data_IF_914618183186
#
_entry.id   IF_914618183186
#
_cell.length_a   1.000
_cell.length_b   1.000
_cell.length_c   1.000
_cell.angle_alpha   90.00
_cell.angle_beta   90.00
_cell.angle_gamma   90.00
#
_symmetry.space_group_name_H-M   'P 1'
#
loop_
_entity.id
_entity.type
_entity.pdbx_description
1 polymer ?
#
# COMPACT_ATOMS: atom_id res chain seq x y z
N UNK A 1 19.76 -15.56 10.38
CA UNK A 1 19.80 -13.84 11.64
C UNK A 1 20.96 -14.60 12.11
N UNK A 2 22.09 -13.55 12.58
CA UNK A 2 22.91 -14.47 12.91
C UNK A 2 23.01 -13.69 14.82
N UNK A 3 23.11 -14.38 15.93
CA UNK A 3 22.87 -13.44 17.40
C UNK A 3 24.54 -13.27 17.24
N UNK A 4 24.64 -11.49 18.03
CA UNK A 4 25.31 -11.06 18.41
C UNK A 4 25.43 -11.00 19.78
N UNK A 5 25.70 -11.53 20.99
CA UNK A 5 25.66 -10.79 22.21
C UNK A 5 26.69 -10.23 22.66
N UNK A 6 26.41 -9.63 23.44
CA UNK A 6 27.19 -8.60 24.43
C UNK A 6 26.56 -7.86 25.76
N UNK A 7 27.47 -7.26 26.07
CA UNK A 7 27.03 -7.02 27.94
C UNK A 7 26.99 -5.27 27.64
N UNK A 8 25.99 -4.93 28.69
CA UNK A 8 26.09 -3.44 28.65
C UNK A 8 25.74 -2.94 30.49
N UNK A 9 26.82 -1.96 30.85
CA UNK A 9 26.13 -1.25 32.34
C UNK A 9 25.19 -0.06 31.93
N UNK A 10 23.77 -0.48 32.20
CA UNK A 10 23.27 0.46 32.34
C UNK A 10 22.70 0.78 32.85
N UNK A 11 23.54 1.30 34.18
CA UNK A 11 23.08 2.42 35.42
C UNK A 11 22.85 3.74 34.42
N UNK A 12 23.58 4.12 33.91
CA UNK A 12 23.16 5.52 33.31
C UNK A 12 22.35 5.55 32.14
N UNK A 13 22.35 6.46 31.61
CA UNK A 13 21.48 6.83 29.83
C UNK A 13 22.78 6.25 29.08
N UNK A 14 23.89 6.44 29.17
CA UNK A 14 24.75 6.08 28.60
C UNK A 14 25.41 4.89 28.67
N UNK A 15 25.31 4.13 28.49
CA UNK A 15 25.24 2.17 28.39
C UNK A 15 27.00 2.18 28.13
N UNK A 16 27.92 1.50 28.98
CA UNK A 16 29.15 1.15 29.14
C UNK A 16 29.39 -0.28 28.35
N UNK A 17 30.04 -0.47 27.06
CA UNK A 17 30.10 -2.05 26.82
C UNK A 17 31.32 -2.87 28.04
N UNK A 18 30.75 -3.74 28.26
CA UNK A 18 31.66 -4.75 29.58
C UNK A 18 32.09 -6.10 28.90
N UNK A 19 32.47 -6.99 29.88
CA UNK A 19 32.50 -8.25 29.55
C UNK A 19 31.56 -8.80 30.38
N UNK A 20 31.23 -10.37 30.20
CA UNK A 20 30.47 -10.84 30.78
C UNK A 20 29.94 -11.20 32.40
N UNK A 21 30.94 -10.49 33.13
CA UNK A 21 30.86 -10.44 34.38
C UNK A 21 30.96 -9.04 35.22
N UNK A 22 30.81 -8.25 34.05
CA UNK A 22 30.80 -6.72 34.50
C UNK A 22 32.39 -6.24 35.07
N UNK A 23 33.26 -6.48 35.12
CA UNK A 23 34.47 -6.31 35.48
C UNK A 23 35.44 -5.79 34.52
N UNK A 24 35.37 -5.14 33.32
CA UNK A 24 36.29 -4.84 32.47
C UNK A 24 35.46 -4.25 31.43
N UNK A 25 35.83 -3.14 30.74
CA UNK A 25 35.57 -2.69 29.22
C UNK A 25 35.53 -3.81 28.40
N UNK A 26 34.88 -3.38 27.43
CA UNK A 26 34.71 -4.49 26.02
C UNK A 26 34.29 -3.39 25.20
N UNK A 27 34.77 -4.01 24.01
CA UNK A 27 34.55 -3.17 22.75
C UNK A 27 32.75 -3.77 22.26
N UNK A 28 32.47 -2.42 21.29
CA UNK A 28 31.14 -2.43 21.12
C UNK A 28 30.91 -3.65 19.90
N UNK A 29 30.30 -4.49 19.56
CA UNK A 29 29.53 -5.38 18.45
C UNK A 29 30.14 -4.36 17.10
N UNK A 30 30.99 -6.02 16.19
CA UNK A 30 31.37 -5.55 14.65
C UNK A 30 30.02 -6.06 14.20
N UNK A 31 29.41 -5.47 13.35
CA UNK A 31 28.05 -5.81 12.41
C UNK A 31 28.57 -6.09 10.86
N UNK A 32 27.99 -6.36 9.97
CA UNK A 32 28.37 -6.75 8.43
C UNK A 32 27.34 -5.71 7.84
N UNK A 33 27.33 -5.31 6.95
CA UNK A 33 26.32 -4.81 5.90
C UNK A 33 25.38 -5.81 4.96
N UNK A 34 24.14 -5.41 5.08
CA UNK A 34 23.48 -6.75 4.19
C UNK A 34 23.20 -8.35 5.03
N UNK A 35 23.63 -8.42 6.35
CA UNK A 35 23.72 -9.37 6.72
C UNK A 35 22.69 -9.02 7.84
N UNK A 36 21.50 -10.12 8.29
CA UNK A 36 20.71 -10.23 9.03
C UNK A 36 21.26 -10.34 10.55
N UNK A 37 21.27 -9.69 12.07
CA UNK A 37 21.56 -10.17 12.87
C UNK A 37 20.15 -9.58 13.92
N UNK A 38 20.84 -10.20 15.00
CA UNK A 38 20.21 -10.42 16.24
C UNK A 38 20.79 -9.45 17.41
N UNK A 39 20.68 -8.56 17.73
CA UNK A 39 21.49 -7.83 18.72
C UNK A 39 21.37 -8.41 20.28
N UNK A 40 21.97 -9.17 21.07
CA UNK A 40 21.56 -10.03 22.10
C UNK A 40 22.11 -8.94 23.09
N UNK A 41 21.71 -8.12 23.86
CA UNK A 41 22.20 -7.12 24.40
C UNK A 41 21.64 -7.14 26.33
N UNK A 42 22.84 -7.68 26.78
CA UNK A 42 22.46 -8.12 28.20
C UNK A 42 22.57 -7.38 29.45
N UNK A 43 21.86 -6.26 29.95
CA UNK A 43 22.03 -5.29 30.77
C UNK A 43 22.10 -5.67 32.42
N UNK A 44 22.99 -5.39 32.82
CA UNK A 44 23.85 -4.80 34.73
C UNK A 44 22.83 -3.38 35.23
N UNK A 45 22.15 -3.79 36.08
CA UNK A 45 22.33 -2.56 37.24
C UNK A 45 22.57 -1.48 37.34
N UNK A 46 24.32 -1.78 37.77
CA UNK A 46 25.22 -1.02 38.06
C UNK A 46 26.72 -0.89 37.37
N UNK A 47 27.48 -0.14 37.19
CA UNK A 47 28.61 0.35 36.88
C UNK A 47 29.71 -0.54 36.61
N UNK A 48 29.53 -1.55 38.16
CA UNK A 48 30.25 -3.02 38.17
C UNK A 48 29.55 -3.72 38.20
N UNK A 49 30.09 -5.25 38.86
CA UNK A 49 29.06 -6.14 39.25
C UNK A 49 27.94 -7.20 38.37
N UNK A 50 27.71 -8.12 38.30
CA UNK A 50 26.84 -8.95 37.89
C UNK A 50 25.77 -8.73 37.65
N UNK A 51 25.56 -7.67 38.68
CA UNK A 51 23.89 -8.10 38.60
C UNK A 51 22.98 -7.51 38.01
N UNK A 52 22.12 -7.97 37.32
CA UNK A 52 20.72 -8.03 36.08
C UNK A 52 20.27 -7.04 36.32
N UNK A 53 19.95 -6.11 35.12
CA UNK A 53 18.96 -4.76 35.57
C UNK A 53 17.57 -5.01 35.61
N UNK A 54 17.03 -4.78 36.41
CA UNK A 54 15.71 -5.37 36.65
C UNK A 54 14.74 -5.09 35.90
N UNK A 55 13.95 -6.55 35.53
CA UNK A 55 13.27 -6.63 34.84
C UNK A 55 11.72 -5.47 34.88
N UNK A 56 11.75 -5.60 36.20
CA UNK A 56 10.44 -4.47 36.70
C UNK A 56 10.30 -3.28 36.47
N UNK A 57 11.41 -2.69 36.52
CA UNK A 57 11.43 -1.45 35.60
C UNK A 57 11.37 -1.38 33.78
N UNK A 58 11.07 -2.13 33.74
CA UNK A 58 10.33 -2.11 31.72
C UNK A 58 8.98 -2.72 32.35
N UNK A 59 8.65 -2.52 33.52
CA UNK A 59 6.58 -3.27 33.39
C UNK A 59 6.10 -1.85 32.59
N UNK A 60 6.19 -0.61 32.66
CA UNK A 60 5.17 0.05 32.26
C UNK A 60 5.82 0.47 30.77
N UNK A 61 6.47 -0.22 30.00
CA UNK A 61 7.63 0.51 28.46
C UNK A 61 6.10 -1.24 27.66
N UNK A 62 5.48 -0.76 26.65
CA UNK A 62 4.45 -1.24 26.24
C UNK A 62 5.14 -1.55 24.40
N UNK A 63 6.05 -0.71 24.44
CA UNK A 63 6.66 -0.95 22.90
C UNK A 63 8.48 -0.49 23.15
N UNK A 64 9.03 -0.93 21.95
CA UNK A 64 10.82 -0.43 21.87
C UNK A 64 10.76 0.20 21.07
N UNK A 65 11.65 0.99 20.47
CA UNK A 65 12.64 1.31 19.34
C UNK A 65 13.92 0.95 19.42
N UNK A 66 14.55 0.72 18.84
CA UNK A 66 16.09 1.29 18.31
C UNK A 66 16.78 1.52 16.87
N UNK A 67 17.30 2.53 17.09
CA UNK A 67 17.96 3.64 15.72
C UNK A 67 19.43 3.38 16.37
N UNK A 68 20.36 3.63 15.08
CA UNK A 68 22.07 3.58 14.97
C UNK A 68 22.02 4.65 14.00
N UNK A 69 22.91 5.57 14.52
CA UNK A 69 23.68 6.63 13.42
C UNK A 69 25.56 7.06 14.05
N UNK A 70 25.05 8.19 13.50
CA UNK A 70 26.78 8.19 13.99
C UNK A 70 26.97 10.13 13.82
N UNK A 71 26.11 10.57 13.24
CA UNK A 71 25.73 12.10 13.64
C UNK A 71 24.56 12.96 13.95
N UNK A 72 23.66 11.97 15.23
CA UNK A 72 22.76 12.84 16.08
C UNK A 72 21.67 13.89 15.20
N UNK A 73 21.55 14.09 13.92
CA UNK A 73 20.96 15.05 13.91
C UNK A 73 19.53 14.33 12.58
N UNK A 74 18.68 15.20 14.14
CA UNK A 74 17.50 14.50 13.47
C UNK A 74 16.68 14.98 12.52
N UNK A 75 17.57 15.56 11.53
CA UNK A 75 16.90 16.27 10.29
C UNK A 75 17.41 15.14 9.43
N UNK A 76 18.24 14.03 9.54
CA UNK A 76 19.20 12.80 8.66
C UNK A 76 18.50 11.52 9.30
N UNK A 77 18.11 10.86 7.91
CA UNK A 77 17.50 9.04 8.27
C UNK A 77 18.67 8.74 8.72
N UNK A 78 18.33 7.75 10.05
CA UNK A 78 19.16 6.44 10.82
C UNK A 78 19.71 6.01 9.99
N UNK A 79 20.70 5.47 9.98
CA UNK A 79 21.94 4.51 9.37
C UNK A 79 21.34 2.78 9.24
N UNK A 80 20.94 2.75 10.41
CA UNK A 80 20.12 1.49 10.70
C UNK A 80 19.09 1.85 11.41
N UNK A 81 17.97 0.55 11.44
CA UNK A 81 16.82 0.95 12.26
C UNK A 81 16.64 -0.56 12.93
N UNK A 82 16.19 -0.76 13.86
CA UNK A 82 16.21 -1.83 14.41
C UNK A 82 14.51 -2.67 14.28
N UNK A 83 13.92 -3.72 13.71
CA UNK A 83 12.71 -4.29 13.42
C UNK A 83 11.86 -4.09 15.48
N UNK A 84 11.31 -2.66 15.66
CA UNK A 84 11.15 -2.32 16.72
C UNK A 84 9.91 -3.55 17.18
N UNK A 85 9.28 -3.33 16.16
CA UNK A 85 8.41 -4.84 16.54
C UNK A 85 7.99 -6.04 17.14
N UNK A 86 9.19 -6.50 16.98
CA UNK A 86 9.99 -7.64 17.31
C UNK A 86 11.04 -7.80 18.46
N UNK A 87 11.04 -6.25 18.96
CA UNK A 87 12.15 -6.34 20.08
C UNK A 87 11.82 -6.64 21.61
N UNK A 88 11.95 -7.86 21.64
CA UNK A 88 11.70 -8.48 23.29
C UNK A 88 12.66 -8.30 23.91
N UNK A 89 12.25 -8.08 25.23
CA UNK A 89 13.15 -8.24 26.79
C UNK A 89 12.80 -9.54 27.46
N UNK A 90 13.97 -10.17 28.01
CA UNK A 90 13.68 -11.71 28.89
C UNK A 90 14.68 -11.88 30.02
N UNK A 91 14.43 -12.63 30.74
CA UNK A 91 15.66 -13.15 31.28
C UNK A 91 16.22 -14.93 30.95
N UNK A 92 17.43 -14.29 30.54
CA UNK A 92 18.36 -14.90 30.11
C UNK A 92 19.81 -15.74 31.46
N UNK A 93 19.43 -17.14 31.25
CA UNK A 93 20.59 -18.05 31.91
C UNK A 93 22.04 -18.52 31.43
N UNK A 94 23.09 -18.43 31.69
CA UNK A 94 23.73 -18.97 30.58
C UNK A 94 24.93 -19.48 31.52
N UNK A 95 25.37 -20.50 31.37
CA UNK A 95 26.79 -21.00 32.64
C UNK A 95 28.24 -20.83 31.42
N UNK A 96 29.06 -19.98 32.81
CA UNK A 96 30.11 -19.54 31.81
C UNK A 96 31.46 -19.96 32.72
N UNK A 97 32.19 -21.04 32.09
CA UNK A 97 33.35 -20.98 33.32
C UNK A 97 32.69 -21.93 34.35
N UNK A 98 31.78 -22.64 34.11
CA UNK A 98 31.40 -23.64 35.49
C UNK A 98 30.71 -22.75 36.43
N UNK A 99 30.37 -21.67 35.79
CA UNK A 99 29.25 -20.84 37.04
C UNK A 99 28.42 -20.09 36.44
N UNK A 100 27.13 -20.07 36.99
CA UNK A 100 26.02 -19.87 36.54
C UNK A 100 25.56 -17.98 36.18
N UNK A 101 25.14 -17.50 35.38
CA UNK A 101 25.02 -16.15 35.29
C UNK A 101 23.63 -15.70 34.91
N UNK A 102 23.01 -15.24 35.12
CA UNK A 102 21.86 -14.72 35.28
C UNK A 102 21.50 -13.08 34.25
N UNK A 103 20.61 -12.71 33.40
CA UNK A 103 21.01 -11.62 32.42
C UNK A 103 19.74 -11.15 32.11
N UNK A 104 19.35 -9.88 31.96
CA UNK A 104 18.07 -9.25 31.51
C UNK A 104 18.56 -8.67 30.15
N UNK A 105 18.38 -9.33 29.15
CA UNK A 105 18.59 -9.59 27.98
C UNK A 105 17.47 -9.06 27.00
N UNK A 106 18.01 -7.88 26.32
CA UNK A 106 16.38 -7.07 25.34
C UNK A 106 17.80 -7.75 23.74
N UNK A 107 16.80 -8.31 23.14
CA UNK A 107 16.62 -8.90 21.69
C UNK A 107 16.31 -7.95 20.72
N UNK A 108 17.36 -7.72 20.12
CA UNK A 108 17.05 -6.55 18.64
C UNK A 108 17.09 -7.31 17.92
N UNK A 109 15.94 -7.65 16.49
CA UNK A 109 16.44 -7.53 15.63
C UNK A 109 16.51 -6.91 14.22
N UNK A 110 17.63 -7.01 14.20
CA UNK A 110 18.03 -6.16 12.38
C UNK A 110 18.47 -6.84 11.42
N UNK A 111 17.00 -6.91 10.90
CA UNK A 111 16.37 -7.55 9.54
C UNK A 111 16.68 -6.37 8.23
N UNK A 112 16.65 -4.97 8.22
CA UNK A 112 17.28 -4.40 6.94
C UNK A 112 18.61 -3.72 7.58
N UNK A 113 19.85 -4.51 7.01
CA UNK A 113 21.08 -3.91 6.95
C UNK A 113 21.50 -3.80 5.66
N UNK A 114 20.73 -3.35 4.54
CA UNK A 114 21.24 -3.51 3.93
C UNK A 114 20.61 -1.90 3.11
N UNK A 115 21.14 -0.35 4.09
CA UNK A 115 20.43 0.56 3.36
C UNK A 115 21.13 1.64 2.70
N UNK A 116 20.36 3.10 2.08
CA UNK A 116 21.73 3.56 1.15
C UNK A 116 22.17 4.26 2.30
N UNK A 117 21.35 5.23 3.73
CA UNK A 117 22.16 6.03 4.38
C UNK A 117 23.60 5.25 4.94
N UNK A 118 23.65 4.26 5.37
CA UNK A 118 24.52 2.78 5.98
C UNK A 118 25.88 3.44 4.19
N UNK A 119 25.15 3.06 3.14
CA UNK A 119 25.96 2.58 1.84
C UNK A 119 27.04 3.66 1.87
N UNK A 120 26.09 4.82 1.70
CA UNK A 120 26.76 6.21 1.62
C UNK A 120 27.74 6.43 2.91
N UNK A 121 26.96 6.15 4.24
CA UNK A 121 28.37 6.93 4.85
C UNK A 121 29.78 5.20 5.43
N UNK A 122 29.55 3.97 4.55
CA UNK A 122 30.85 3.10 4.67
C UNK A 122 31.22 3.38 2.74
N UNK A 123 30.52 4.21 2.17
CA UNK A 123 31.21 3.97 0.65
C UNK A 123 32.43 3.32 0.61
N UNK A 124 33.32 3.33 -0.29
CA UNK A 124 34.15 2.31 -0.28
C UNK A 124 35.34 1.46 0.89
N UNK A 125 35.29 2.48 2.09
CA UNK A 125 35.82 1.75 3.18
C UNK A 125 35.60 0.29 3.66
N UNK A 126 36.33 -0.44 3.74
CA UNK A 126 36.48 -1.86 4.34
C UNK A 126 35.39 -2.10 5.25
N UNK A 127 35.91 -0.50 6.92
CA UNK A 127 34.64 -0.67 7.63
C UNK A 127 34.91 0.72 8.29
N UNK A 128 33.62 1.09 8.96
CA UNK A 128 33.39 1.72 9.65
C UNK A 128 33.23 2.18 11.09
N UNK A 129 33.52 2.73 12.09
CA UNK A 129 34.09 2.70 13.42
C UNK A 129 33.02 4.41 14.10
N UNK A 130 32.17 4.38 15.04
CA UNK A 130 31.50 5.28 15.92
C UNK A 130 29.80 5.81 15.26
N UNK A 131 29.76 4.41 14.97
CA UNK A 131 27.89 4.48 14.92
C UNK A 131 27.78 3.98 16.58
N UNK A 132 26.42 5.16 17.00
CA UNK A 132 26.23 4.88 18.33
C UNK A 132 24.59 4.12 18.15
N UNK A 133 23.88 3.00 19.00
CA UNK A 133 22.74 3.08 18.73
C UNK A 133 22.06 3.15 19.83
N UNK A 134 21.01 3.27 20.02
CA UNK A 134 19.82 4.54 21.12
C UNK A 134 18.53 3.03 21.12
N UNK A 135 18.44 2.62 22.38
CA UNK A 135 17.05 1.80 22.70
C UNK A 135 16.61 3.18 23.56
N UNK A 136 15.34 2.87 23.14
CA UNK A 136 14.07 3.71 23.37
C UNK A 136 12.78 2.69 24.38
N UNK A 137 12.60 3.18 25.49
CA UNK A 137 10.92 2.51 25.68
C UNK A 137 9.90 3.15 26.49
N UNK A 138 8.88 3.26 25.55
CA UNK A 138 7.40 4.12 25.66
C UNK A 138 6.91 3.58 26.03
N UNK A 139 6.33 3.93 27.45
CA UNK A 139 4.96 3.68 28.26
C UNK A 139 3.23 3.69 26.99
N UNK A 140 2.15 3.46 27.73
CA UNK A 140 1.29 3.45 27.09
C UNK A 140 0.53 4.66 26.88
N UNK A 141 1.21 5.94 27.46
CA UNK A 141 0.75 7.10 26.40
C UNK A 141 1.64 7.29 25.49
N UNK A 142 2.34 6.84 25.33
CA UNK A 142 3.87 7.27 24.05
C UNK A 142 5.07 7.86 24.28
N UNK A 143 5.31 8.32 25.90
CA UNK A 143 5.95 9.04 26.60
C UNK A 143 7.62 8.18 26.43
N UNK A 144 8.74 8.70 26.39
CA UNK A 144 9.93 8.12 26.73
C UNK A 144 10.25 7.68 27.70
N UNK A 145 9.69 6.31 28.43
CA UNK A 145 9.96 6.54 29.83
C UNK A 145 11.89 5.83 30.12
N UNK A 146 12.35 5.22 29.38
CA UNK A 146 13.58 4.88 29.50
C UNK A 146 14.38 4.99 27.79
N UNK A 147 15.83 4.98 28.22
CA UNK A 147 16.80 4.93 26.95
C UNK A 147 17.67 4.49 27.66
N UNK A 148 18.32 4.07 26.61
CA UNK A 148 20.09 3.57 26.94
C UNK A 148 20.54 3.89 25.30
N UNK A 149 21.80 4.78 24.94
CA UNK A 149 22.77 4.77 24.45
C UNK A 149 23.78 3.88 24.60
N UNK A 150 24.22 3.05 23.46
CA UNK A 150 25.40 2.57 23.68
C UNK A 150 26.37 3.04 22.25
N UNK A 151 27.63 3.14 22.28
CA UNK A 151 28.47 3.66 21.68
C UNK A 151 29.33 2.79 21.20
N UNK A 152 29.81 3.44 19.91
CA UNK A 152 31.36 2.54 19.22
C UNK A 152 31.18 1.66 18.22
N UNK A 153 29.94 0.92 18.16
CA UNK A 153 30.14 0.05 16.88
C UNK A 153 30.68 0.32 16.06
N UNK A 154 31.16 -0.79 15.19
CA UNK A 154 31.80 -1.18 14.11
C UNK A 154 30.84 -1.93 12.77
N UNK A 155 31.12 -1.11 11.82
CA UNK A 155 29.81 -1.85 10.37
C UNK A 155 31.26 -1.79 9.37
N UNK A 156 31.31 -3.25 9.08
CA UNK A 156 31.87 -4.15 7.99
C UNK A 156 31.03 -4.06 6.75
N UNK A 157 31.69 -3.48 5.61
CA UNK A 157 31.61 -3.70 4.20
C UNK A 157 31.33 -4.70 3.76
N UNK A 158 30.35 -4.67 2.50
CA UNK A 158 30.68 -6.79 1.62
C UNK A 158 31.63 -6.95 0.61
N UNK A 159 32.21 -7.99 0.55
CA UNK A 159 32.92 -8.15 -0.58
C UNK A 159 31.98 -8.45 -1.68
N UNK A 160 31.11 -9.03 -1.83
CA UNK A 160 29.95 -9.41 -2.71
C UNK A 160 28.97 -8.51 -3.27
N UNK A 161 28.55 -7.99 -4.04
CA UNK A 161 27.51 -7.74 -4.51
C UNK A 161 25.82 -8.08 -3.78
N UNK A 162 25.39 -6.83 -3.33
CA UNK A 162 23.65 -7.09 -2.45
C UNK A 162 22.40 -6.86 -3.22
N UNK A 163 23.31 -6.11 -4.27
CA UNK A 163 21.60 -5.71 -5.24
C UNK A 163 22.13 -4.12 -4.34
N UNK A 164 20.44 -3.07 -5.16
CA UNK A 164 20.38 -1.87 -4.68
C UNK A 164 20.06 -1.76 -3.35
N UNK A 165 20.51 -0.89 -2.45
CA UNK A 165 20.44 -0.91 -1.48
C UNK A 165 18.62 0.25 -1.52
N UNK A 166 18.14 -0.22 -0.06
CA UNK A 166 17.21 0.43 -0.08
C UNK A 166 16.97 1.54 1.06
N UNK A 167 16.22 2.74 0.98
CA UNK A 167 16.53 3.76 1.77
C UNK A 167 15.60 3.30 2.85
N UNK A 168 15.96 3.80 4.24
CA UNK A 168 15.56 3.98 5.37
C UNK A 168 14.10 4.87 4.97
N UNK A 169 12.84 4.12 5.73
CA UNK A 169 12.09 5.41 5.31
C UNK A 169 12.39 6.92 6.77
N UNK A 170 11.70 7.77 6.63
CA UNK A 170 11.50 8.55 7.45
C UNK A 170 10.95 8.52 8.47
N UNK A 171 10.84 9.36 9.90
CA UNK A 171 10.29 9.66 10.76
C UNK A 171 8.84 10.06 11.06
N UNK A 172 8.20 9.57 10.59
CA UNK A 172 6.63 9.74 10.81
C UNK A 172 6.35 8.98 12.35
N UNK A 173 5.14 9.37 12.99
CA UNK A 173 5.00 8.80 14.44
C UNK A 173 5.53 7.19 14.31
N UNK A 174 6.23 6.80 14.57
CA UNK A 174 7.03 5.42 14.52
C UNK A 174 6.04 4.33 14.73
N UNK A 175 6.61 3.19 14.29
CA UNK A 175 5.31 2.53 14.01
C UNK A 175 4.91 1.81 15.69
N UNK A 176 6.13 2.14 16.53
CA UNK A 176 5.90 1.77 17.54
C UNK A 176 5.04 2.91 18.33
N UNK A 177 5.69 3.98 18.62
CA UNK A 177 4.56 4.97 19.17
C UNK A 177 3.53 4.66 18.58
N UNK A 178 3.10 4.36 16.98
CA UNK A 178 1.64 3.93 16.76
C UNK A 178 1.21 3.29 17.66
N UNK A 179 1.94 1.97 17.58
CA UNK A 179 1.42 0.66 18.55
C UNK A 179 1.45 1.01 19.57
N UNK A 180 2.09 1.90 20.39
CA UNK A 180 1.46 2.22 21.82
C UNK A 180 0.36 3.22 22.30
N UNK A 181 0.00 4.26 21.33
CA UNK A 181 -0.59 4.44 21.01
C UNK A 181 -2.24 3.95 20.69
N UNK A 182 -2.02 2.81 19.95
CA UNK A 182 -3.44 1.42 20.12
C UNK A 182 -3.24 0.84 21.39
N UNK A 183 -2.16 0.25 22.00
CA UNK A 183 -2.31 -0.22 23.08
C UNK A 183 -2.80 0.13 24.23
N UNK A 184 -2.10 1.32 24.36
CA UNK A 184 -3.12 2.49 25.31
C UNK A 184 -4.71 2.40 25.29
N UNK A 185 -5.35 1.69 24.61
CA UNK A 185 -6.97 1.30 24.81
C UNK A 185 -7.36 2.81 24.22
N UNK A 186 -8.80 2.33 24.10
CA UNK A 186 -9.90 3.61 23.66
C UNK A 186 -10.75 3.62 24.78
N UNK A 187 -11.39 5.05 25.01
CA UNK A 187 -12.46 5.50 25.85
C UNK A 187 -13.41 5.98 24.70
N UNK A 188 -14.62 5.44 25.01
CA UNK A 188 -16.10 5.67 24.82
C UNK A 188 -16.75 6.49 25.65
N UNK A 189 -17.82 7.19 24.80
CA UNK A 189 -19.03 7.68 25.40
C UNK A 189 -20.11 7.67 24.58
N UNK A 190 -21.28 7.82 25.28
CA UNK A 190 -22.29 7.24 24.31
C UNK A 190 -23.65 8.58 24.66
N UNK A 191 -24.46 8.87 23.70
CA UNK A 191 -25.50 9.58 23.38
C UNK A 191 -26.32 9.29 22.88
N UNK A 192 -27.90 10.07 23.54
CA UNK A 192 -28.93 9.82 22.95
C UNK A 192 -28.90 10.69 21.42
N UNK A 193 -28.75 12.04 21.93
CA UNK A 193 -28.37 13.04 20.88
C UNK A 193 -27.53 13.45 19.71
N UNK A 194 -26.38 12.92 20.23
CA UNK A 194 -24.81 13.05 19.84
C UNK A 194 -24.55 14.35 19.92
N UNK A 195 -24.91 15.27 20.81
CA UNK A 195 -24.50 16.14 21.59
C UNK A 195 -24.03 16.06 23.17
N UNK A 196 -25.42 15.17 23.95
CA UNK A 196 -24.80 15.50 25.31
C UNK A 196 -24.28 13.51 25.70
N UNK A 197 -22.91 13.85 26.38
CA UNK A 197 -22.44 12.67 26.04
C UNK A 197 -22.06 12.11 27.46
N UNK A 198 -21.74 10.50 27.73
CA UNK A 198 -21.36 10.58 29.05
C UNK A 198 -21.33 8.51 29.09
N UNK A 199 -20.81 8.26 29.84
CA UNK A 199 -19.49 6.97 30.01
C UNK A 199 -20.65 5.81 30.26
N UNK A 200 -21.65 5.78 30.74
CA UNK A 200 -21.95 4.21 30.77
C UNK A 200 -23.32 4.03 29.88
N UNK A 201 -23.15 3.42 28.66
CA UNK A 201 -24.10 2.56 27.57
C UNK A 201 -25.66 2.84 28.03
N UNK A 202 -26.64 3.02 28.03
CA UNK A 202 -28.19 3.13 28.11
C UNK A 202 -28.87 2.23 27.15
N UNK A 203 -30.32 2.40 27.37
CA UNK A 203 -31.32 1.76 26.06
C UNK A 203 -31.19 2.71 25.01
N UNK A 204 -31.49 3.60 25.59
CA UNK A 204 -31.73 5.18 24.70
C UNK A 204 -30.41 6.03 23.98
N UNK A 205 -28.88 5.50 23.56
CA UNK A 205 -28.14 5.54 23.21
C UNK A 205 -28.04 5.54 22.17
N UNK A 206 -27.88 6.66 21.04
CA UNK A 206 -27.88 6.57 19.59
C UNK A 206 -26.40 6.39 18.85
N UNK A 207 -25.60 7.02 19.38
CA UNK A 207 -24.70 7.67 19.36
C UNK A 207 -23.48 7.18 20.21
N UNK A 208 -22.21 6.65 19.64
CA UNK A 208 -21.22 6.23 20.39
C UNK A 208 -19.68 7.41 19.87
N UNK A 209 -18.99 7.71 20.62
CA UNK A 209 -17.27 8.50 19.73
C UNK A 209 -16.74 7.76 20.77
N UNK A 210 -15.41 7.73 20.27
CA UNK A 210 -13.89 7.29 20.76
C UNK A 210 -13.20 7.82 20.56
N UNK A 211 -12.09 7.81 21.47
CA UNK A 211 -10.59 8.59 21.70
C UNK A 211 -9.78 7.43 21.91
N UNK A 212 -8.77 7.40 21.51
CA UNK A 212 -7.43 7.19 21.99
C UNK A 212 -7.21 7.27 23.79
N UNK A 213 -7.16 6.45 24.93
CA UNK A 213 -6.58 6.25 25.78
C UNK A 213 -5.08 7.29 26.22
N UNK A 214 -5.53 7.87 27.52
CA UNK A 214 -3.44 8.83 27.68
C UNK A 214 -3.90 10.06 27.80
N UNK A 215 -4.59 10.85 26.61
CA UNK A 215 -4.75 12.11 26.62
C UNK A 215 -5.96 12.80 26.96
N UNK A 216 -6.14 13.18 27.97
CA UNK A 216 -7.65 14.07 28.72
C UNK A 216 -7.65 15.24 27.97
N UNK A 217 -7.21 15.53 26.59
CA UNK A 217 -7.55 17.07 26.26
C UNK A 217 -7.56 16.18 24.69
N UNK A 218 -7.44 14.93 24.29
CA UNK A 218 -7.89 14.12 22.80
C UNK A 218 -8.71 14.50 22.37
N UNK A 219 -8.88 15.08 20.99
CA UNK A 219 -10.15 15.12 19.91
C UNK A 219 -11.22 13.45 20.19
N UNK A 220 -12.08 14.24 20.42
CA UNK A 220 -13.25 13.24 19.99
C UNK A 220 -13.24 12.56 18.87
N UNK A 221 -13.44 11.40 18.67
CA UNK A 221 -14.05 10.99 17.02
C UNK A 221 -15.39 11.65 16.14
N UNK A 222 -15.87 12.09 15.54
CA UNK A 222 -17.40 12.49 14.89
C UNK A 222 -17.84 11.23 15.36
N UNK A 223 -19.13 11.69 15.94
CA UNK A 223 -20.33 10.65 16.31
C UNK A 223 -20.83 10.06 15.39
N UNK A 224 -20.33 8.69 16.03
CA UNK A 224 -20.77 7.13 15.15
C UNK A 224 -22.27 6.94 15.63
N UNK A 225 -23.01 6.62 14.30
CA UNK A 225 -24.33 6.05 14.52
C UNK A 225 -24.35 4.77 14.68
N UNK A 226 -25.13 4.11 16.30
CA UNK A 226 -25.22 3.05 16.63
C UNK A 226 -26.95 2.62 15.65
N UNK A 227 -26.82 2.03 15.40
CA UNK A 227 -27.86 1.20 14.13
C UNK A 227 -28.73 0.30 15.14
N UNK A 228 -29.68 1.19 15.69
CA UNK A 228 -30.64 0.53 16.69
C UNK A 228 -31.78 0.60 15.46
N UNK A 229 -32.23 -1.36 15.59
CA UNK A 229 -33.17 -1.74 14.90
C UNK A 229 -34.54 -1.46 15.80
N UNK A 230 -35.73 -0.96 14.98
CA UNK A 230 -36.79 -1.27 15.91
C UNK A 230 -37.20 -1.95 16.63
N UNK A 231 -37.54 -1.88 17.65
CA UNK A 231 -37.70 -2.82 19.62
C UNK A 231 -38.80 -3.60 18.64
N UNK A 232 -39.37 -4.76 18.56
CA UNK A 232 -40.22 -5.67 18.61
C UNK A 232 -41.53 -5.33 19.89
N UNK A 233 -42.65 -5.38 19.55
CA UNK A 233 -43.42 -5.55 20.41
C UNK A 233 -43.32 -6.42 21.84
N UNK A 234 -43.57 -6.35 22.77
CA UNK A 234 -43.39 -7.66 23.49
C UNK A 234 -44.92 -8.87 23.45
N UNK A 235 -44.78 -9.96 23.02
CA UNK A 235 -45.48 -10.96 22.58
C UNK A 235 -46.20 -11.02 23.57
N UNK A 236 -47.58 -11.35 22.89
CA UNK A 236 -48.50 -11.21 23.30
C UNK A 236 -48.69 -13.01 23.46
N UNK A 237 -49.66 -13.45 24.73
CA UNK A 237 -49.65 -14.99 24.94
C UNK A 237 -51.34 -15.25 23.69
N UNK A 238 -50.93 -16.36 23.49
CA UNK A 238 -51.93 -16.77 22.21
C UNK A 238 -52.24 -18.52 22.53
N UNK A 239 -52.89 -18.44 22.93
CA UNK A 239 -53.38 -20.47 23.70
C UNK A 239 -54.19 -20.44 21.78
N UNK A 240 -53.83 -21.37 21.59
CA UNK A 240 -54.24 -22.09 20.16
C UNK A 240 -55.70 -23.29 20.85
N UNK A 241 -56.76 -23.39 20.21
CA UNK A 241 -57.76 -24.58 20.28
C UNK A 241 -58.18 -24.34 19.49
N UNK A 242 -58.30 -26.36 19.04
CA UNK A 242 -58.92 -26.52 17.81
C UNK A 242 -59.48 -27.97 18.03
N UNK A 243 -61.04 -27.48 17.82
CA UNK A 243 -62.22 -28.33 17.73
C UNK A 243 -62.53 -29.01 16.52
N UNK A 244 -63.45 -29.88 16.93
CA UNK A 244 -63.88 -30.81 15.46
C UNK A 244 -65.28 -31.21 15.67
N UNK A 245 -65.75 -31.32 14.63
CA UNK A 245 -67.58 -31.47 14.62
C UNK A 245 -67.65 -32.41 13.41
N UNK A 246 -69.22 -32.84 13.05
CA UNK A 246 -69.45 -33.61 12.30
C UNK A 246 -69.97 -32.81 11.08
N UNK A 247 -70.72 -31.62 11.34
CA UNK A 247 -71.11 -30.40 10.79
C UNK A 247 -70.79 -29.14 10.89
N UNK A 248 -71.09 -28.22 9.99
CA UNK A 248 -70.46 -27.41 10.05
C UNK A 248 -71.26 -25.97 11.00
N UNK A 249 -72.10 -26.69 11.84
CA UNK A 249 -72.62 -25.89 12.82
C UNK A 249 -71.88 -25.91 14.42
N UNK A 250 -71.24 -26.95 13.85
CA UNK A 250 -70.24 -27.69 15.42
C UNK A 250 -70.98 -28.51 16.21
N UNK A 251 -72.50 -29.23 15.52
CA UNK A 251 -72.81 -30.79 16.34
C UNK A 251 -71.58 -31.47 16.11
N UNK A 252 -71.94 -32.92 17.32
CA UNK A 252 -70.96 -33.56 17.76
C UNK A 252 -69.43 -33.15 18.06
N UNK A 253 -69.58 -32.05 19.11
CA UNK A 253 -68.15 -31.29 19.50
C UNK A 253 -67.09 -31.96 19.70
N UNK A 254 -65.99 -31.93 19.62
CA UNK A 254 -64.60 -33.01 20.41
C UNK A 254 -63.33 -32.27 20.26
N UNK A 255 -62.79 -31.96 20.97
CA UNK A 255 -61.39 -31.65 21.28
C UNK A 255 -60.44 -32.87 20.57
N UNK A 256 -61.16 -34.21 20.24
CA UNK A 256 -60.56 -35.14 19.65
C UNK A 256 -61.01 -35.62 18.58
N UNK A 257 -59.82 -35.74 17.32
CA UNK A 257 -60.28 -35.54 16.19
C UNK A 257 -60.72 -37.16 15.73
N UNK A 258 -61.73 -36.94 14.91
CA UNK A 258 -62.41 -39.26 14.20
C UNK A 258 -62.46 -39.03 12.78
N UNK A 259 -62.82 -39.89 12.39
CA UNK A 259 -63.20 -40.01 10.64
C UNK A 259 -64.63 -39.62 10.40
N UNK A 260 -65.70 -39.60 11.39
CA UNK A 260 -66.83 -38.72 11.09
C UNK A 260 -66.93 -37.19 11.58
N UNK A 261 -65.82 -37.27 12.49
CA UNK A 261 -66.11 -35.03 12.56
C UNK A 261 -64.98 -34.60 11.25
N UNK A 262 -66.13 -34.26 10.29
CA UNK A 262 -65.51 -34.09 9.18
C UNK A 262 -64.83 -32.75 9.05
N UNK A 263 -65.39 -31.95 10.05
CA UNK A 263 -65.22 -30.21 10.14
C UNK A 263 -64.39 -29.99 11.89
N UNK A 264 -63.64 -28.93 10.83
CA UNK A 264 -62.62 -28.29 12.49
C UNK A 264 -63.18 -26.87 12.60
N UNK A 265 -62.73 -26.38 13.74
CA UNK A 265 -63.26 -25.01 14.04
C UNK A 265 -61.15 -24.65 14.82
N UNK A 266 -61.28 -23.40 14.34
CA UNK A 266 -59.96 -22.85 15.46
C UNK A 266 -59.89 -21.71 15.92
N UNK A 267 -59.50 -21.55 17.17
CA UNK A 267 -59.79 -20.19 17.69
C UNK A 267 -58.31 -19.92 18.48
N UNK A 268 -57.93 -18.66 18.71
CA UNK A 268 -56.55 -17.74 19.53
C UNK A 268 -57.65 -17.18 20.17
N UNK A 269 -56.95 -17.67 22.12
CA UNK A 269 -57.00 -16.55 22.38
C UNK A 269 -55.72 -15.73 23.75
N UNK A 270 -56.12 -15.44 24.40
CA UNK A 270 -54.67 -14.08 24.74
C UNK A 270 -55.50 -14.46 26.84
N UNK A 271 -56.13 -15.59 26.30
CA UNK A 271 -56.46 -16.28 28.35
C UNK A 271 -56.53 -17.75 28.10
N UNK A 272 -56.43 -18.50 28.89
CA UNK A 272 -56.14 -19.47 28.97
C UNK A 272 -57.76 -20.02 29.37
N UNK A 273 -58.24 -21.29 28.56
CA UNK A 273 -59.45 -21.41 28.09
C UNK A 273 -59.34 -23.07 29.41
N UNK A 274 -60.02 -22.92 30.28
CA UNK A 274 -59.32 -24.60 31.27
C UNK A 274 -60.40 -25.70 30.50
N UNK A 275 -61.19 -25.79 30.42
CA UNK A 275 -62.10 -26.54 29.79
C UNK A 275 -63.56 -26.53 28.24
N UNK A 276 -62.75 -25.88 26.94
CA UNK A 276 -63.54 -25.91 25.75
C UNK A 276 -64.32 -26.09 25.17
N UNK A 277 -65.82 -25.37 25.25
CA UNK A 277 -66.85 -25.77 24.94
C UNK A 277 -67.15 -25.32 23.11
N UNK A 278 -68.20 -26.37 22.16
CA UNK A 278 -68.67 -25.61 21.82
C UNK A 278 -69.31 -23.99 21.51
N UNK A 279 -69.71 -23.54 22.56
CA UNK A 279 -69.84 -22.27 22.63
C UNK A 279 -68.63 -21.28 22.53
N UNK A 280 -67.72 -21.67 23.20
CA UNK A 280 -66.61 -21.24 23.09
C UNK A 280 -65.79 -20.70 21.71
N UNK A 281 -66.46 -21.71 20.62
CA UNK A 281 -66.14 -21.32 19.32
C UNK A 281 -67.53 -21.43 18.75
N UNK A 282 -68.42 -20.19 19.14
CA UNK A 282 -69.62 -19.75 18.36
C UNK A 282 -69.18 -18.60 17.60
N UNK A 283 -68.39 -17.94 17.74
CA UNK A 283 -67.66 -16.94 16.20
C UNK A 283 -66.83 -17.67 15.67
N UNK A 284 -66.01 -19.24 15.83
CA UNK A 284 -65.46 -19.72 14.77
C UNK A 284 -66.20 -20.39 13.50
N UNK A 285 -65.55 -20.20 12.77
CA UNK A 285 -66.08 -21.06 11.14
C UNK A 285 -65.66 -22.54 11.03
N UNK A 286 -66.22 -23.33 11.30
CA UNK A 286 -66.02 -24.64 11.54
C UNK A 286 -65.87 -25.26 9.57
N UNK A 287 -64.71 -25.36 9.36
CA UNK A 287 -63.96 -25.46 7.92
C UNK A 287 -64.00 -27.09 7.80
N UNK A 288 -64.92 -27.79 6.52
CA UNK A 288 -64.45 -29.35 6.52
C UNK A 288 -63.21 -29.56 6.15
N UNK A 289 -62.49 -29.81 7.12
CA UNK A 289 -61.08 -30.53 6.81
C UNK A 289 -60.32 -31.48 6.11
N UNK A 290 -61.78 -32.44 6.19
CA UNK A 290 -61.29 -34.04 5.74
C UNK A 290 -62.64 -34.02 4.85
N UNK A 291 -62.04 -34.10 3.86
CA UNK A 291 -62.92 -34.21 2.44
C UNK A 291 -63.96 -35.43 2.65
N UNK A 292 -64.81 -35.51 1.85
CA UNK A 292 -66.06 -36.65 1.28
C UNK A 292 -65.33 -37.45 1.06
N UNK A 293 -65.19 -39.16 1.35
CA UNK A 293 -64.20 -40.28 1.13
C UNK A 293 -64.13 -39.79 -0.69
N UNK A 294 -63.58 -39.60 -1.34
CA UNK A 294 -63.27 -39.53 -3.03
C UNK A 294 -63.43 -40.77 -3.47
N UNK A 295 -63.92 -40.24 -4.97
CA UNK A 295 -63.67 -41.14 -6.02
C UNK A 295 -63.33 -40.05 -7.41
N UNK A 296 -61.67 -39.92 -7.54
CA UNK A 296 -61.03 -39.85 -9.31
C UNK A 296 -60.13 -38.97 -8.45
N UNK A 297 -59.00 -38.71 -9.25
CA UNK A 297 -57.53 -37.95 -9.62
C UNK A 297 -57.91 -36.69 -11.04
N UNK A 298 -57.04 -35.92 -10.35
CA UNK A 298 -57.67 -33.91 -11.01
C UNK A 298 -55.74 -34.54 -12.53
N UNK A 299 -56.40 -33.25 -13.44
CA UNK A 299 -55.59 -32.83 -14.56
C UNK A 299 -55.48 -31.38 -14.25
N UNK A 300 -54.41 -30.81 -14.87
CA UNK A 300 -53.56 -29.60 -14.87
C UNK A 300 -53.31 -29.16 -16.49
N UNK A 301 -54.20 -28.40 -16.77
CA UNK A 301 -54.06 -28.13 -18.42
C UNK A 301 -53.43 -26.38 -18.99
N UNK A 302 -52.30 -26.66 -19.59
CA UNK A 302 -51.67 -25.85 -20.18
C UNK A 302 -51.56 -24.41 -20.17
N UNK A 303 -53.16 -24.14 -20.77
CA UNK A 303 -53.85 -22.84 -21.49
C UNK A 303 -54.77 -22.15 -20.54
N UNK A 304 -54.16 -22.50 -19.29
CA UNK A 304 -54.53 -21.51 -17.88
C UNK A 304 -53.46 -20.79 -17.21
N UNK A 305 -51.72 -21.95 -17.58
CA UNK A 305 -51.12 -21.70 -16.36
C UNK A 305 -49.96 -20.79 -17.63
N UNK A 306 -49.52 -21.20 -18.56
CA UNK A 306 -49.19 -20.57 -19.93
C UNK A 306 -49.47 -20.28 -20.81
N UNK A 307 -50.28 -18.95 -20.38
CA UNK A 307 -50.97 -18.61 -21.92
C UNK A 307 -50.30 -17.37 -22.96
N UNK A 308 -49.29 -17.16 -22.79
CA UNK A 308 -48.22 -16.26 -23.71
C UNK A 308 -47.12 -17.19 -23.98
N UNK A 309 -46.78 -18.76 -23.88
CA UNK A 309 -46.66 -19.87 -24.12
C UNK A 309 -45.20 -19.81 -24.30
N UNK A 310 -44.58 -18.94 -23.40
CA UNK A 310 -42.70 -19.07 -23.19
C UNK A 310 -42.31 -19.68 -22.49
N UNK A 311 -43.43 -20.91 -21.88
CA UNK A 311 -42.58 -22.05 -21.60
C UNK A 311 -42.74 -22.42 -20.05
N UNK A 312 -42.86 -20.99 -19.23
CA UNK A 312 -43.16 -20.79 -17.89
C UNK A 312 -44.52 -20.84 -17.19
N UNK A 313 -44.68 -20.77 -16.36
CA UNK A 313 -46.16 -20.47 -15.31
C UNK A 313 -45.83 -19.49 -14.87
N UNK A 314 -47.15 -18.40 -15.35
CA UNK A 314 -47.46 -17.23 -14.82
C UNK A 314 -46.80 -17.16 -13.64
N UNK A 315 -46.47 -17.84 -12.57
CA UNK A 315 -46.61 -17.38 -11.56
C UNK A 315 -45.23 -17.45 -11.21
N UNK A 316 -44.21 -17.12 -11.78
CA UNK A 316 -43.18 -17.00 -12.78
C UNK A 316 -42.56 -15.81 -12.24
N UNK A 317 -42.99 -15.19 -12.88
CA UNK A 317 -42.74 -13.25 -13.33
C UNK A 317 -41.44 -12.56 -12.25
N UNK A 318 -41.68 -13.10 -11.13
CA UNK A 318 -40.51 -12.73 -10.02
C UNK A 318 -38.95 -13.36 -10.35
N UNK A 319 -38.95 -14.22 -10.89
CA UNK A 319 -37.67 -14.43 -11.49
C UNK A 319 -36.91 -13.96 -12.08
N UNK A 320 -37.28 -12.88 -12.81
CA UNK A 320 -36.78 -11.80 -13.82
C UNK A 320 -35.97 -10.88 -13.27
N UNK A 321 -35.76 -10.80 -12.21
CA UNK A 321 -34.80 -9.20 -12.23
C UNK A 321 -33.87 -9.29 -12.15
N UNK A 322 -33.35 -11.30 -12.55
CA UNK A 322 -32.03 -11.00 -12.60
C UNK A 322 -31.27 -9.99 -14.12
N UNK A 323 -32.28 -10.25 -14.65
CA UNK A 323 -31.82 -9.37 -16.44
C UNK A 323 -31.81 -7.65 -16.19
N UNK A 324 -31.87 -7.26 -15.07
CA UNK A 324 -32.05 -5.82 -15.25
C UNK A 324 -31.16 -5.38 -13.90
N UNK A 325 -29.98 -6.17 -13.17
CA UNK A 325 -28.94 -5.58 -12.61
C UNK A 325 -27.62 -5.25 -13.47
N UNK A 326 -27.55 -5.44 -14.74
CA UNK A 326 -26.38 -4.97 -15.83
C UNK A 326 -26.57 -3.59 -16.00
N UNK A 327 -27.63 -2.88 -15.98
CA UNK A 327 -27.72 -1.33 -16.14
C UNK A 327 -28.10 -0.35 -15.19
N UNK A 328 -27.50 -0.46 -14.43
CA UNK A 328 -27.50 1.07 -13.58
C UNK A 328 -27.15 2.51 -14.38
N UNK A 329 -28.13 3.39 -14.89
CA UNK A 329 -27.53 4.42 -15.82
C UNK A 329 -26.72 5.81 -14.75
N UNK A 330 -25.45 6.24 -15.34
CA UNK A 330 -24.98 7.40 -14.90
C UNK A 330 -25.87 7.62 -14.22
N UNK A 331 -27.01 8.39 -14.60
CA UNK A 331 -27.44 9.63 -13.98
C UNK A 331 -28.26 9.27 -12.56
N UNK A 332 -28.11 8.18 -12.23
CA UNK A 332 -28.23 6.99 -10.65
C UNK A 332 -27.43 7.73 -10.10
N UNK A 333 -26.44 7.72 -10.08
CA UNK A 333 -25.28 7.75 -8.95
C UNK A 333 -24.90 8.94 -8.45
N UNK A 334 -25.12 9.45 -7.83
CA UNK A 334 -24.43 10.78 -6.44
C UNK A 334 -23.30 10.51 -5.81
N UNK A 335 -22.41 11.75 -5.75
CA UNK A 335 -20.93 11.91 -5.59
C UNK A 335 -20.17 11.83 -6.76
N UNK A 336 -20.40 11.61 -7.98
CA UNK A 336 -19.29 11.10 -9.01
C UNK A 336 -18.24 12.50 -9.45
N UNK A 337 -17.48 12.45 -10.00
CA UNK A 337 -16.44 13.81 -10.00
C UNK A 337 -16.92 14.39 -11.88
N UNK A 338 -17.58 15.29 -11.90
CA UNK A 338 -18.09 16.08 -12.83
C UNK A 338 -16.95 16.18 -13.85
N UNK A 339 -15.73 16.36 -13.69
CA UNK A 339 -14.34 15.74 -14.59
C UNK A 339 -13.22 15.46 -14.00
N UNK A 340 -12.56 14.96 -15.21
CA UNK A 340 -11.57 13.98 -15.20
C UNK A 340 -10.45 14.77 -16.16
N UNK A 341 -9.96 15.94 -16.16
CA UNK A 341 -9.14 16.78 -17.15
C UNK A 341 -7.71 16.17 -16.20
N UNK A 342 -7.04 15.49 -17.31
CA UNK A 342 -5.50 14.59 -16.82
C UNK A 342 -4.45 15.90 -17.11
N UNK A 343 -4.30 16.15 -15.97
CA UNK A 343 -3.04 16.78 -15.82
C UNK A 343 -1.38 16.59 -15.95
N UNK A 344 -1.33 18.09 -17.40
CA UNK A 344 0.36 17.61 -17.37
C UNK A 344 1.05 17.42 -15.94
N UNK A 345 1.70 16.17 -15.55
CA UNK A 345 3.01 16.17 -14.48
C UNK A 345 4.25 15.49 -15.30
N UNK A 346 4.95 15.88 -14.12
CA UNK A 346 6.41 15.34 -15.00
C UNK A 346 7.01 14.75 -13.85
N UNK A 347 7.88 13.76 -14.94
CA UNK A 347 8.39 12.53 -14.13
C UNK A 347 9.75 12.75 -13.65
N UNK A 348 10.45 12.64 -12.59
CA UNK A 348 11.57 12.42 -12.52
C UNK A 348 12.86 11.48 -12.86
N UNK A 349 14.00 11.86 -13.25
CA UNK A 349 14.50 10.80 -13.79
C UNK A 349 14.52 9.06 -13.35
N UNK A 350 14.42 9.29 -11.76
CA UNK A 350 14.04 7.98 -11.16
C UNK A 350 12.52 7.21 -11.53
N UNK A 351 11.87 8.10 -12.11
CA UNK A 351 10.52 7.74 -12.51
C UNK A 351 10.36 6.82 -13.61
N UNK A 352 11.68 6.93 -15.07
CA UNK A 352 11.96 6.62 -15.81
C UNK A 352 12.75 5.31 -16.14
N UNK A 353 11.93 4.36 -15.99
CA UNK A 353 12.25 2.94 -16.42
C UNK A 353 12.85 3.01 -18.03
N UNK A 354 14.38 2.26 -17.99
CA UNK A 354 14.52 1.89 -19.47
C UNK A 354 15.22 3.33 -20.13
N UNK A 355 16.37 3.93 -19.49
CA UNK A 355 16.87 5.18 -19.87
C UNK A 355 17.41 5.06 -21.16
N UNK A 356 18.29 3.53 -21.76
CA UNK A 356 18.51 3.40 -22.60
C UNK A 356 17.92 3.05 -23.61
N UNK A 357 16.38 2.79 -23.52
CA UNK A 357 15.69 2.70 -25.04
C UNK A 357 15.37 4.20 -25.61
N UNK A 358 16.46 4.36 -26.79
CA UNK A 358 16.16 5.36 -27.34
C UNK A 358 15.22 5.49 -28.47
N UNK A 359 14.23 6.43 -28.07
CA UNK A 359 13.18 6.60 -29.09
C UNK A 359 14.11 7.42 -30.71
N UNK A 360 13.23 6.28 -31.73
CA UNK A 360 13.60 6.54 -33.05
C UNK A 360 12.35 7.44 -33.76
N UNK A 361 13.12 8.71 -33.98
CA UNK A 361 11.97 9.33 -35.35
C UNK A 361 12.25 9.22 -36.66
N UNK A 362 11.63 8.38 -37.47
CA UNK A 362 11.98 8.87 -38.96
C UNK A 362 11.43 9.12 -39.74
N UNK A 363 11.79 10.26 -40.68
CA UNK A 363 11.06 10.70 -41.65
C UNK A 363 12.02 10.81 -42.88
N UNK A 364 11.29 11.31 -44.17
CA UNK A 364 12.09 11.68 -45.50
C UNK A 364 12.73 13.11 -45.00
N UNK A 365 13.94 13.41 -45.36
CA UNK A 365 15.04 14.36 -45.18
C UNK A 365 14.19 15.73 -44.59
N UNK A 366 14.75 14.89 -42.74
CA UNK A 366 13.94 15.76 -41.42
C UNK A 366 15.01 16.79 -41.44
N UNK A 367 14.46 18.24 -40.93
CA UNK A 367 14.96 19.37 -40.70
C UNK A 367 14.48 19.64 -39.05
N UNK A 368 13.81 18.90 -38.36
CA UNK A 368 13.71 19.42 -37.45
C UNK A 368 13.97 18.72 -35.95
N UNK A 369 14.56 18.45 -34.89
CA UNK A 369 15.18 17.80 -33.95
C UNK A 369 13.53 17.31 -32.54
N UNK A 370 13.64 16.43 -32.04
CA UNK A 370 13.24 16.39 -30.87
C UNK A 370 13.83 16.12 -29.62
N UNK A 371 13.40 16.48 -28.78
CA UNK A 371 13.71 15.93 -26.96
C UNK A 371 13.38 14.57 -26.53
N UNK A 372 12.33 14.55 -26.90
CA UNK A 372 11.70 12.76 -27.12
C UNK A 372 12.49 11.60 -28.00
N UNK A 373 13.08 12.13 -28.84
CA UNK A 373 13.68 11.01 -29.96
C UNK A 373 15.00 11.66 -30.42
N UNK A 374 15.77 11.34 -29.52
CA UNK A 374 17.32 11.24 -29.64
C UNK A 374 17.65 10.91 -31.10
N UNK A 375 17.12 9.81 -31.58
CA UNK A 375 17.89 8.57 -32.52
C UNK A 375 17.12 9.52 -33.89
N UNK A 376 17.58 9.74 -34.54
CA UNK A 376 16.61 10.62 -36.21
C UNK A 376 17.18 9.57 -36.85
N UNK A 377 16.15 9.28 -37.83
CA UNK A 377 16.83 8.29 -39.01
C UNK A 377 16.19 9.24 -40.65
N UNK A 378 16.78 9.08 -41.59
CA UNK A 378 16.04 9.70 -42.79
C UNK A 378 16.04 9.00 -43.87
N UNK A 379 14.75 8.58 -43.73
CA UNK A 379 14.13 7.43 -45.03
C UNK A 379 14.66 7.80 -46.43
N UNK A 380 14.80 8.94 -46.62
CA UNK A 380 15.19 9.30 -48.02
C UNK A 380 16.19 8.57 -48.38
N UNK A 381 17.11 7.52 -49.68
CA UNK A 381 18.34 7.09 -49.85
C UNK A 381 18.54 8.50 -50.28
N UNK A 382 20.13 8.66 -49.90
CA UNK A 382 20.63 9.61 -50.87
C UNK A 382 21.82 9.00 -52.01
N UNK A 383 21.67 9.22 -52.96
CA UNK A 383 22.22 8.78 -54.47
C UNK A 383 23.34 9.61 -55.19
N UNK A 384 23.11 11.15 -54.28
CA UNK A 384 23.41 12.11 -55.03
C UNK A 384 24.81 12.05 -55.21
N UNK A 385 25.21 11.64 -53.65
CA UNK A 385 27.09 11.53 -53.84
C UNK A 385 27.46 13.09 -52.85
N UNK A 386 26.24 13.22 -52.17
CA UNK A 386 26.60 15.23 -51.40
C UNK A 386 25.39 14.57 -50.23
N UNK A 387 25.83 14.82 -49.10
CA UNK A 387 24.70 14.97 -48.20
C UNK A 387 24.48 16.30 -47.44
N UNK A 388 23.36 17.01 -47.28
CA UNK A 388 22.85 17.70 -46.80
C UNK A 388 22.47 17.66 -45.14
N UNK A 389 23.32 18.69 -44.28
CA UNK A 389 22.85 18.61 -43.02
C UNK A 389 22.41 20.40 -42.74
N UNK A 390 20.88 20.06 -42.29
CA UNK A 390 20.39 21.44 -42.30
C UNK A 390 19.14 20.92 -41.25
N UNK A 391 19.40 21.56 -39.62
CA UNK A 391 18.19 21.40 -38.53
C UNK A 391 17.67 23.08 -38.45
N UNK A 392 16.34 23.22 -38.53
CA UNK A 392 16.20 24.44 -38.50
C UNK A 392 15.12 24.94 -37.12
N UNK A 393 15.14 23.74 -36.13
CA UNK A 393 14.46 24.01 -35.19
C UNK A 393 14.30 22.84 -34.38
N UNK A 394 14.20 22.85 -32.69
CA UNK A 394 13.73 21.73 -31.79
C UNK A 394 12.71 21.97 -31.40
N UNK A 395 12.04 20.58 -31.31
CA UNK A 395 10.37 20.50 -30.37
C UNK A 395 10.16 19.78 -29.56
N UNK A 396 9.31 19.73 -28.57
CA UNK A 396 9.54 18.62 -27.54
C UNK A 396 9.03 17.36 -27.86
N UNK A 397 8.24 17.11 -28.83
CA UNK A 397 7.97 15.80 -29.27
C UNK A 397 7.28 16.40 -30.88
N UNK A 398 7.17 15.48 -31.66
CA UNK A 398 6.21 15.72 -33.13
C UNK A 398 5.36 16.77 -32.91
N UNK A 399 4.30 16.61 -32.27
CA UNK A 399 3.11 17.93 -32.48
C UNK A 399 3.31 18.82 -31.51
N UNK A 400 4.78 18.73 -30.36
CA UNK A 400 4.74 19.28 -29.34
C UNK A 400 5.16 21.19 -29.80
N UNK A 401 5.62 22.09 -29.08
CA UNK A 401 5.94 22.97 -29.11
C UNK A 401 7.58 23.01 -29.08
N UNK A 402 7.88 24.41 -29.98
CA UNK A 402 9.14 25.18 -30.16
C UNK A 402 10.00 24.92 -28.81
N UNK A 403 11.28 24.56 -29.18
CA UNK A 403 12.42 24.58 -27.92
C UNK A 403 13.41 25.41 -28.16
N UNK A 404 13.29 26.56 -27.44
CA UNK A 404 14.97 27.33 -27.31
C UNK A 404 16.14 26.38 -26.50
N UNK A 405 17.58 26.86 -26.43
CA UNK A 405 18.17 25.78 -25.58
C UNK A 405 19.22 27.16 -24.95
N UNK A 406 19.03 27.43 -23.24
CA UNK A 406 19.80 28.17 -22.49
C UNK A 406 21.30 28.16 -22.35
N UNK A 407 22.13 28.75 -21.63
CA UNK A 407 23.58 28.89 -21.74
C UNK A 407 23.98 28.02 -20.95
N UNK A 408 23.20 27.00 -20.50
CA UNK A 408 23.46 25.84 -19.31
C UNK A 408 23.01 24.34 -20.06
N UNK A 409 22.72 24.63 -20.86
CA UNK A 409 22.21 23.16 -21.90
C UNK A 409 23.08 22.89 -23.40
N UNK A 410 23.50 21.99 -23.51
CA UNK A 410 23.95 21.17 -24.49
C UNK A 410 22.76 20.04 -24.66
N UNK A 411 22.49 19.72 -26.30
CA UNK A 411 21.25 18.82 -26.46
C UNK A 411 22.14 18.17 -27.62
N UNK A 412 21.95 17.08 -27.71
CA UNK A 412 22.63 15.73 -28.74
C UNK A 412 21.87 15.14 -29.13
N UNK A 413 21.72 14.87 -30.52
CA UNK A 413 21.28 13.78 -31.17
C UNK A 413 22.11 12.55 -31.98
N UNK A 414 21.55 11.67 -32.54
CA UNK A 414 22.25 10.90 -33.68
C UNK A 414 21.42 10.85 -34.68
N UNK A 415 21.92 11.84 -36.21
CA UNK A 415 21.21 11.34 -37.41
C UNK A 415 21.77 10.28 -38.12
N UNK A 416 20.81 9.58 -38.84
CA UNK A 416 21.14 8.40 -39.59
C UNK A 416 20.62 8.71 -41.31
N UNK A 417 21.72 9.08 -41.79
CA UNK A 417 21.56 9.05 -43.32
C UNK A 417 21.64 7.55 -44.40
N UNK A 418 20.90 7.02 -44.87
CA UNK A 418 20.93 6.08 -46.29
C UNK A 418 21.76 6.90 -47.33
N UNK A 419 22.69 6.28 -47.62
CA UNK A 419 23.13 6.71 -48.70
C UNK A 419 23.24 5.27 -49.66
N UNK A 420 23.35 5.57 -50.83
CA UNK A 420 23.06 4.57 -52.05
C UNK A 420 24.64 4.40 -53.14
N UNK A 421 25.11 5.95 -52.70
CA UNK A 421 26.20 6.13 -53.51
C UNK A 421 27.40 6.53 -52.34
N UNK A 422 28.82 6.76 -52.66
CA UNK A 422 29.85 7.23 -51.94
C UNK A 422 29.87 8.69 -52.13
N UNK A 423 29.89 9.26 -50.92
CA UNK A 423 29.78 10.64 -50.26
C UNK A 423 30.92 11.33 -50.83
N UNK A 424 31.35 12.70 -51.27
CA UNK A 424 32.30 13.28 -51.57
C UNK A 424 32.35 14.45 -51.23
N UNK A 425 31.12 15.26 -50.52
CA UNK A 425 30.88 16.32 -50.30
C UNK A 425 29.66 16.30 -48.89
N UNK A 426 29.48 16.53 -47.59
CA UNK A 426 28.94 17.44 -46.68
C UNK A 426 28.60 18.55 -46.78
N UNK A 427 27.52 19.26 -46.80
CA UNK A 427 27.26 20.51 -47.10
C UNK A 427 26.23 20.65 -45.43
N UNK A 428 26.97 22.19 -44.70
CA UNK A 428 26.23 21.94 -43.05
C UNK A 428 25.69 23.89 -43.21
N UNK A 429 24.44 23.75 -42.60
CA UNK A 429 23.62 24.84 -42.15
C UNK A 429 23.83 25.53 -43.74
N UNK A 430 22.57 26.56 -43.57
CA UNK A 430 21.93 27.88 -44.42
C UNK A 430 21.54 28.89 -43.93
N UNK A 431 21.13 30.09 -44.73
CA UNK A 431 20.62 31.08 -44.05
C UNK A 431 19.75 30.97 -43.03
N UNK A 432 18.76 29.59 -42.71
CA UNK A 432 18.01 29.10 -41.99
C UNK A 432 18.73 28.65 -41.11
N UNK A 433 19.69 28.24 -40.71
CA UNK A 433 20.50 27.44 -39.66
C UNK A 433 21.88 27.69 -39.46
N UNK A 434 21.92 28.28 -38.05
CA UNK A 434 23.69 28.21 -37.97
C UNK A 434 24.22 26.49 -37.50
N UNK A 435 24.37 26.58 -38.40
CA UNK A 435 25.45 25.04 -38.17
C UNK A 435 26.62 25.19 -38.45
N UNK A 436 27.62 24.49 -37.84
CA UNK A 436 29.12 24.15 -37.92
C UNK A 436 29.27 22.70 -38.21
N UNK A 437 30.19 22.40 -39.05
CA UNK A 437 30.90 21.06 -38.91
C UNK A 437 31.97 21.21 -38.42
N UNK A 438 32.23 20.21 -37.44
CA UNK A 438 33.36 20.34 -36.48
C UNK A 438 34.28 19.46 -37.05
N UNK A 439 34.32 17.57 -36.59
CA UNK A 439 35.18 16.75 -37.82
C UNK A 439 34.19 15.64 -39.04
N UNK A 440 34.10 16.10 -39.74
CA UNK A 440 33.58 15.74 -41.05
C UNK A 440 34.63 15.02 -42.00
N UNK A 441 34.76 13.76 -42.32
CA UNK A 441 35.65 13.10 -43.16
C UNK A 441 35.32 13.95 -44.60
N UNK A 442 36.38 14.15 -45.25
CA UNK A 442 36.47 14.44 -46.81
C UNK A 442 35.45 13.41 -47.68
N UNK A 443 35.39 12.55 -47.70
CA UNK A 443 34.80 11.15 -48.21
C UNK A 443 34.17 10.25 -47.51
N UNK A 444 32.96 9.94 -47.40
CA UNK A 444 32.52 8.73 -46.78
C UNK A 444 31.65 7.65 -47.67
N UNK A 445 32.54 6.42 -47.56
CA UNK A 445 32.56 5.25 -48.78
C UNK A 445 31.63 4.26 -48.53
N UNK A 446 30.85 4.09 -49.57
CA UNK A 446 29.60 2.43 -49.34
C UNK A 446 30.63 1.31 -48.43
N UNK A 447 30.14 0.74 -47.56
CA UNK A 447 30.59 -0.10 -46.67
C UNK A 447 30.47 -1.78 -47.75
N UNK A 448 31.40 -2.23 -48.39
CA UNK A 448 31.46 -3.12 -49.61
C UNK A 448 30.73 -2.95 -50.54
N UNK A 449 30.78 -1.39 -50.96
CA UNK A 449 29.45 -1.50 -52.24
C UNK A 449 28.55 -1.14 -52.05
N UNK A 450 27.84 -1.66 -50.95
CA UNK A 450 26.16 -2.14 -50.49
C UNK A 450 26.02 -0.31 -49.74
N UNK A 451 24.39 -0.24 -49.81
CA UNK A 451 23.86 0.58 -49.18
C UNK A 451 23.99 1.02 -47.64
N UNK A 452 24.67 1.67 -47.22
CA UNK A 452 25.56 2.06 -46.25
C UNK A 452 24.70 3.42 -45.80
N UNK A 453 24.26 3.37 -43.88
CA UNK A 453 24.00 4.45 -43.30
C UNK A 453 25.51 5.20 -42.26
N UNK A 454 25.01 6.19 -43.01
CA UNK A 454 26.16 7.31 -42.15
C UNK A 454 25.78 8.00 -41.15
N UNK A 455 26.55 8.06 -40.07
CA UNK A 455 25.56 8.23 -38.60
C UNK A 455 26.55 9.83 -38.27
N UNK A 456 26.11 10.44 -38.15
CA UNK A 456 26.22 12.04 -37.48
C UNK A 456 25.91 12.42 -36.40
N UNK A 457 26.38 12.90 -35.11
CA UNK A 457 26.23 13.75 -33.99
C UNK A 457 25.84 14.77 -33.89
N UNK A 458 24.64 15.46 -34.02
CA UNK A 458 24.11 16.99 -33.71
C UNK A 458 23.84 17.34 -32.62
N UNK A 459 24.61 18.27 -32.43
CA UNK A 459 24.31 19.17 -31.14
C UNK A 459 23.93 20.53 -31.02
N UNK A 460 23.00 20.60 -30.21
CA UNK A 460 22.48 22.18 -30.25
C UNK A 460 23.23 22.79 -28.79
N UNK A 461 23.51 24.28 -29.05
CA UNK A 461 24.40 24.72 -27.99
C UNK A 461 23.71 26.57 -28.07
N UNK A 462 23.59 26.70 -26.88
CA UNK A 462 23.11 28.18 -27.11
C UNK A 462 24.32 29.58 -27.45
N UNK A 463 23.51 29.92 -28.26
CA UNK A 463 24.72 31.07 -28.78
C UNK A 463 24.18 32.35 -29.21
N UNK A 464 24.44 33.72 -28.55
CA UNK A 464 23.64 34.83 -28.40
C UNK A 464 24.00 35.22 -30.34
N UNK A 465 23.07 35.87 -31.14
CA UNK A 465 23.47 36.13 -32.36
C UNK A 465 23.47 35.22 -33.22
N UNK A 466 23.28 34.35 -33.27
CA UNK A 466 22.88 32.61 -34.14
C UNK A 466 21.58 32.72 -33.70
N UNK A 467 21.48 32.35 -35.22
CA UNK A 467 19.27 32.55 -35.67
C UNK A 467 18.83 31.26 -34.73
N UNK A 468 17.66 31.73 -34.48
CA UNK A 468 17.08 30.98 -33.02
C UNK A 468 17.86 31.20 -31.66
N UNK A 469 19.15 32.00 -31.69
CA UNK A 469 20.21 32.05 -30.54
C UNK A 469 20.79 30.16 -30.18
N UNK A 470 20.20 29.49 -31.22
CA UNK A 470 20.65 28.38 -31.58
C UNK A 470 22.55 28.13 -32.43
N UNK A 471 23.38 27.72 -31.79
CA UNK A 471 24.34 27.23 -33.13
C UNK A 471 24.02 25.59 -32.55
N UNK A 472 23.50 24.89 -34.28
CA UNK A 472 24.19 23.87 -34.18
C UNK A 472 25.44 23.00 -34.52
N UNK A 473 26.03 22.08 -34.24
CA UNK A 473 26.81 21.14 -34.52
C UNK A 473 27.22 19.84 -35.03
N UNK A 474 28.05 19.89 -36.05
CA UNK A 474 28.02 18.63 -36.33
C UNK A 474 29.03 17.71 -36.65
N UNK A 475 29.32 16.30 -36.16
CA UNK A 475 30.24 15.78 -36.25
C UNK A 475 29.79 14.29 -36.66
N UNK A 476 30.73 13.47 -37.88
CA UNK A 476 30.78 12.40 -38.37
C UNK A 476 31.39 11.30 -37.24
N UNK A 477 30.51 10.53 -37.01
CA UNK A 477 30.48 9.33 -35.45
C UNK A 477 30.99 8.06 -36.38
N UNK A 478 30.35 7.31 -37.42
CA UNK A 478 30.21 5.99 -37.51
C UNK A 478 29.45 5.41 -38.82
N UNK A 479 29.75 4.61 -39.94
CA UNK A 479 29.09 4.22 -40.35
C UNK A 479 28.92 2.30 -40.10
N UNK A 480 27.48 2.40 -40.73
CA UNK A 480 26.95 0.71 -40.82
C UNK A 480 26.63 0.13 -42.16
N UNK A 481 26.56 -0.82 -42.41
CA UNK A 481 25.71 -1.32 -44.00
C UNK A 481 24.43 -1.35 -43.53
N UNK A 482 22.94 -0.85 -44.39
CA UNK A 482 21.99 -0.81 -44.03
C UNK A 482 20.90 -2.19 -44.18
#
# INVERSE_FOLDING_TARGET
MQNTIFYVAANETLGVVRDYANAKNATAPTLVRGVEACLKMRLFAKSDGPEPYPLSAFSNVVSWAWAMDNDFNEATTYKLIGNNADITVTTVTEEIDEEEYTYTEVSIPMTNMNTEELAVWLGTQKSMTGLAGELVGYDAEGRQIFILQVENFTVRNRITSLGTPTEALPDYLTAAQVRALFAAGMECEFSEDGENWHGVQTANDNYLHMRLRGESLGVWSDPIVLMTGPRGYTGRDSFCYVAYASDATGANFSLTPTNLLKFRAEIHTETAIAEPTVSDFAGARWIKYCGDDGQGVGDMVASVYDPDGDGKVLAAEEADHAASADAIPWSGVTGKPESFPTGAHLHNMTDIRNPVYQKVYSASNPKILYLDSPIIRNTQNNSSGTVELEFTGIKTTYEGENVGVSESQMLTWEYHVLCGADVTGVSVGSESCSMVGINIPETLPLINGNYTYHVFVIRAVCKSGAINNVRYQANYAYSYEA
#
